data_IF_819743889482
#
_entry.id   IF_819743889482
#
_cell.length_a   1.000
_cell.length_b   1.000
_cell.length_c   1.000
_cell.angle_alpha   90.00
_cell.angle_beta   90.00
_cell.angle_gamma   90.00
#
_symmetry.space_group_name_H-M   'P 1'
#
loop_
_entity.id
_entity.type
_entity.pdbx_description
1 polymer ?
#
# COMPACT_ATOMS: atom_id res chain seq x y z
N UNK A 1 -33.63 3.98 22.04
CA UNK A 1 -33.22 4.69 20.78
C UNK A 1 -32.29 4.60 20.42
N UNK A 2 -31.22 3.89 21.06
CA UNK A 2 -29.69 3.36 20.90
C UNK A 2 -29.98 2.38 19.73
N UNK A 3 -30.66 0.97 20.25
CA UNK A 3 -30.37 -0.07 18.97
C UNK A 3 -31.05 -0.20 17.71
N UNK A 4 -31.89 0.76 17.57
CA UNK A 4 -32.22 0.99 16.17
C UNK A 4 -31.23 2.39 15.30
N UNK A 5 -30.63 2.50 15.85
CA UNK A 5 -29.31 2.99 14.73
C UNK A 5 -28.50 1.86 14.72
N UNK A 6 -28.20 1.18 15.75
CA UNK A 6 -26.78 -0.04 15.98
C UNK A 6 -27.59 -1.24 15.31
N UNK A 7 -28.81 -1.29 14.86
CA UNK A 7 -29.18 -2.70 14.06
C UNK A 7 -29.38 -2.01 12.31
N UNK A 8 -29.52 -0.59 12.33
CA UNK A 8 -29.45 -0.15 10.64
C UNK A 8 -27.97 0.12 10.39
N UNK A 9 -26.96 0.53 11.58
CA UNK A 9 -25.70 0.47 10.99
C UNK A 9 -25.01 -0.63 10.78
N UNK A 10 -25.29 -1.73 11.46
CA UNK A 10 -25.21 -3.46 11.35
C UNK A 10 -25.73 -3.84 9.71
N UNK A 11 -26.93 -3.64 9.67
CA UNK A 11 -27.58 -4.04 8.58
C UNK A 11 -27.02 -3.58 7.04
N UNK A 12 -26.43 -2.04 7.10
CA UNK A 12 -25.43 -1.15 5.98
C UNK A 12 -24.68 -1.80 5.58
N UNK A 13 -23.36 -2.79 6.89
CA UNK A 13 -22.02 -2.94 6.83
C UNK A 13 -22.54 -4.08 6.44
N UNK A 14 -23.46 -5.11 6.40
CA UNK A 14 -23.72 -6.40 5.92
C UNK A 14 -24.08 -6.00 4.75
N UNK A 15 -24.75 -5.41 3.97
CA UNK A 15 -25.27 -5.42 3.04
C UNK A 15 -23.62 -5.67 1.76
N UNK A 16 -23.31 -4.13 2.25
CA UNK A 16 -22.19 -3.90 1.66
C UNK A 16 -21.17 -4.93 1.61
N UNK A 17 -20.73 -5.63 2.96
CA UNK A 17 -19.91 -6.61 3.01
C UNK A 17 -20.28 -7.45 1.96
N UNK A 18 -21.65 -7.74 1.76
CA UNK A 18 -22.52 -9.15 0.82
C UNK A 18 -21.58 -8.21 -1.01
N UNK A 19 -21.95 -7.23 -1.14
CA UNK A 19 -21.90 -6.67 -2.38
C UNK A 19 -20.27 -6.84 -2.79
N UNK A 20 -19.24 -6.57 -1.84
CA UNK A 20 -17.53 -6.35 -2.32
C UNK A 20 -17.60 -7.88 -2.78
N UNK A 21 -17.99 -8.44 -0.91
CA UNK A 21 -17.43 -10.72 -1.34
C UNK A 21 -18.12 -11.28 -3.02
N UNK A 22 -19.45 -10.35 -3.39
CA UNK A 22 -19.60 -11.11 -4.47
C UNK A 22 -18.88 -10.23 -5.82
N UNK A 23 -18.47 -8.87 -5.57
CA UNK A 23 -17.45 -8.48 -6.93
C UNK A 23 -16.04 -8.80 -6.41
N UNK A 24 -15.73 -9.62 -5.15
CA UNK A 24 -14.32 -10.01 -5.14
C UNK A 24 -14.20 -11.45 -5.44
N UNK A 25 -15.15 -12.48 -6.04
CA UNK A 25 -15.70 -13.64 -6.51
C UNK A 25 -15.56 -13.46 -8.14
N UNK A 26 -15.76 -12.44 -8.57
CA UNK A 26 -16.07 -11.98 -10.14
C UNK A 26 -14.47 -11.70 -10.48
N UNK A 27 -13.88 -10.78 -9.84
CA UNK A 27 -12.69 -10.49 -9.18
C UNK A 27 -11.48 -11.57 -9.56
N UNK A 28 -11.74 -12.60 -8.85
CA UNK A 28 -10.93 -13.27 -8.43
C UNK A 28 -10.80 -14.51 -9.36
N UNK A 29 -11.98 -14.92 -10.23
CA UNK A 29 -12.07 -15.33 -11.59
C UNK A 29 -10.95 -14.85 -12.83
N UNK A 30 -11.18 -13.53 -12.73
CA UNK A 30 -10.43 -12.63 -13.69
C UNK A 30 -8.85 -12.56 -13.13
N UNK A 31 -8.71 -12.74 -12.08
CA UNK A 31 -7.39 -12.47 -11.44
C UNK A 31 -6.51 -13.73 -11.64
N UNK A 32 -7.69 -15.19 -11.66
CA UNK A 32 -6.58 -16.26 -11.81
C UNK A 32 -6.33 -16.36 -12.85
N UNK A 33 -7.07 -16.12 -14.07
CA UNK A 33 -6.90 -16.25 -15.80
C UNK A 33 -5.86 -15.67 -16.28
N UNK A 34 -6.15 -14.55 -16.17
CA UNK A 34 -4.93 -13.60 -15.57
C UNK A 34 -3.50 -13.91 -15.18
N UNK A 35 -3.47 -14.09 -14.47
CA UNK A 35 -2.00 -14.45 -13.66
C UNK A 35 -1.95 -15.89 -14.02
N UNK A 36 -2.65 -17.04 -14.05
CA UNK A 36 -2.35 -18.18 -14.57
C UNK A 36 -1.48 -18.09 -16.24
N UNK A 37 -2.67 -17.17 -17.03
CA UNK A 37 -2.15 -17.04 -18.34
C UNK A 37 -0.24 -15.91 -18.17
N UNK A 38 -0.16 -15.47 -17.58
CA UNK A 38 1.12 -14.31 -17.27
C UNK A 38 2.05 -15.15 -17.10
N UNK A 39 1.34 -16.25 -15.37
CA UNK A 39 2.76 -17.54 -15.60
C UNK A 39 2.97 -18.47 -16.36
N UNK A 40 2.29 -18.76 -17.72
CA UNK A 40 2.68 -19.63 -18.73
C UNK A 40 3.43 -19.15 -19.58
N UNK A 41 3.56 -17.39 -19.77
CA UNK A 41 4.62 -16.69 -20.58
C UNK A 41 5.80 -16.30 -20.06
N UNK A 42 5.44 -16.01 -18.80
CA UNK A 42 6.92 -15.89 -18.33
C UNK A 42 7.13 -16.63 -16.25
N UNK A 43 7.52 -17.54 -16.26
CA UNK A 43 7.46 -18.04 -15.13
C UNK A 43 8.02 -17.58 -13.90
N UNK A 44 8.44 -15.97 -14.00
CA UNK A 44 8.95 -15.54 -13.05
C UNK A 44 8.09 -14.97 -12.09
N UNK A 45 6.41 -14.56 -12.82
CA UNK A 45 5.62 -14.08 -12.23
C UNK A 45 4.30 -15.92 -11.50
N UNK A 46 4.19 -15.67 -10.72
CA UNK A 46 3.41 -16.24 -9.75
C UNK A 46 1.78 -16.26 -10.31
N UNK A 47 0.84 -17.73 -10.95
CA UNK A 47 0.07 -17.83 -10.70
C UNK A 47 -0.74 -17.56 -9.17
N UNK A 48 -1.80 -16.60 -9.14
CA UNK A 48 -2.92 -16.56 -7.87
C UNK A 48 -3.78 -17.39 -7.96
N UNK A 49 -3.62 -18.59 -7.17
CA UNK A 49 -5.02 -19.43 -7.34
C UNK A 49 -6.25 -18.44 -6.87
N UNK A 50 -7.36 -19.46 -7.46
CA UNK A 50 -8.69 -19.04 -6.84
C UNK A 50 -8.94 -19.40 -5.61
N UNK A 51 -9.28 -19.18 -4.66
CA UNK A 51 -10.39 -19.18 -3.34
C UNK A 51 -11.24 -18.60 -2.62
N UNK A 52 -12.10 -19.97 -2.67
CA UNK A 52 -13.42 -20.05 -2.40
C UNK A 52 -13.43 -18.89 -0.64
N UNK A 53 -12.53 -19.05 -0.09
CA UNK A 53 -12.85 -18.26 1.20
C UNK A 53 -12.11 -16.58 1.14
N UNK A 54 -10.74 -16.78 1.78
CA UNK A 54 -9.72 -15.08 1.65
C UNK A 54 -9.02 -15.62 0.52
N UNK A 55 -8.86 -15.05 -0.38
CA UNK A 55 -7.76 -14.89 -1.18
C UNK A 55 -6.10 -13.24 -0.44
N UNK A 56 -5.29 -13.94 0.34
CA UNK A 56 -4.28 -12.91 0.52
C UNK A 56 -3.77 -11.97 -0.30
N UNK A 57 -3.77 -12.44 -1.48
CA UNK A 57 -3.10 -11.64 -2.44
C UNK A 57 -4.02 -10.82 -2.94
N UNK A 58 -5.82 -10.69 -2.62
CA UNK A 58 -6.83 -9.04 -2.57
C UNK A 58 -6.48 -8.46 -1.43
N UNK A 59 -6.53 -7.22 -1.69
CA UNK A 59 -6.74 -6.41 -0.52
C UNK A 59 -7.68 -5.58 -0.97
N UNK A 60 -8.87 -5.04 -0.65
CA UNK A 60 -9.54 -4.08 -0.98
C UNK A 60 -9.53 -3.20 -0.38
N UNK A 61 -9.10 -1.69 -1.26
CA UNK A 61 -8.84 -0.64 -0.84
C UNK A 61 -9.81 0.37 -0.76
N UNK A 62 -10.73 0.41 -1.94
CA UNK A 62 -12.03 1.10 -1.45
C UNK A 62 -13.32 -0.36 -2.65
N UNK A 63 -14.34 0.25 -2.22
CA UNK A 63 -15.72 -0.38 -3.04
C UNK A 63 -15.15 -0.98 -4.21
N UNK A 64 -14.56 -0.04 -5.18
CA UNK A 64 -14.45 -0.41 -6.54
C UNK A 64 -12.79 -0.31 -6.74
N UNK A 65 -12.15 -0.37 -5.72
CA UNK A 65 -10.84 -0.58 -6.07
C UNK A 65 -10.21 -1.49 -5.32
N UNK A 66 -9.34 -2.11 -5.80
CA UNK A 66 -8.46 -3.60 -5.34
C UNK A 66 -7.40 -3.66 -5.30
N UNK A 67 -6.58 -4.08 -4.98
CA UNK A 67 -4.89 -4.14 -4.93
C UNK A 67 -4.19 -5.59 -4.96
N UNK A 68 -3.85 -6.04 -5.96
CA UNK A 68 -3.95 -7.55 -6.10
C UNK A 68 -2.43 -7.67 -6.30
N UNK A 69 -1.82 -8.01 -5.39
CA UNK A 69 -0.11 -8.47 -5.12
C UNK A 69 0.03 -10.14 -5.96
N UNK A 70 0.98 -9.65 -7.14
CA UNK A 70 0.80 -10.93 -8.03
C UNK A 70 2.67 -11.36 -7.46
N UNK A 71 2.94 -12.16 -6.62
CA UNK A 71 4.13 -13.33 -6.23
C UNK A 71 5.05 -13.58 -7.45
N UNK A 72 6.26 -13.30 -6.64
CA UNK A 72 7.23 -13.46 -7.64
C UNK A 72 8.04 -14.29 -7.16
N UNK A 73 8.16 -15.68 -8.34
CA UNK A 73 9.20 -16.63 -8.27
C UNK A 73 10.78 -16.93 -7.81
N UNK A 74 11.44 -17.83 -7.44
CA UNK A 74 12.96 -17.96 -7.68
C UNK A 74 13.45 -16.92 -6.52
N UNK A 75 13.06 -16.07 -6.12
CA UNK A 75 13.70 -15.09 -4.70
C UNK A 75 13.82 -15.90 -3.70
N UNK A 76 14.05 -16.24 -3.21
CA UNK A 76 14.54 -16.61 -1.79
C UNK A 76 15.69 -16.87 -0.83
N UNK A 77 15.72 -17.22 0.44
CA UNK A 77 16.71 -16.59 1.82
C UNK A 77 17.15 -15.72 1.74
N UNK A 78 16.23 -14.52 1.80
CA UNK A 78 16.47 -13.23 1.69
C UNK A 78 17.80 -12.92 2.99
N UNK A 79 18.28 -11.80 2.95
CA UNK A 79 19.77 -11.31 3.98
C UNK A 79 19.18 -9.69 3.49
N UNK A 80 18.89 -8.99 5.08
CA UNK A 80 19.22 -7.38 4.17
C UNK A 80 20.80 -7.20 4.38
N UNK A 81 20.96 -6.16 3.67
CA UNK A 81 22.17 -5.50 3.16
C UNK A 81 23.32 -5.07 4.59
N UNK A 82 24.40 -5.39 4.39
CA UNK A 82 24.95 -5.23 5.49
C UNK A 82 26.30 -3.65 4.88
N UNK A 83 25.72 -3.14 3.84
CA UNK A 83 26.21 -2.12 3.79
C UNK A 83 25.14 -1.05 2.43
N UNK A 84 25.48 0.40 2.85
CA UNK A 84 24.93 1.21 1.92
C UNK A 84 25.92 1.08 0.22
N UNK A 85 25.18 1.22 -0.48
CA UNK A 85 25.96 1.34 -1.45
C UNK A 85 25.21 2.65 -2.40
N UNK A 86 26.08 3.44 -3.10
CA UNK A 86 25.20 4.51 -4.01
C UNK A 86 25.27 3.92 -5.54
N UNK A 87 24.05 4.46 -5.87
CA UNK A 87 23.53 3.96 -7.70
C UNK A 87 23.68 4.80 -8.38
N UNK A 88 24.14 4.29 -9.29
CA UNK A 88 24.49 5.47 -9.79
C UNK A 88 24.18 5.59 -11.36
N UNK A 89 22.98 5.09 -11.86
CA UNK A 89 22.10 4.31 -13.11
C UNK A 89 20.13 4.91 -12.92
N UNK A 90 20.30 4.96 -14.90
CA UNK A 90 19.40 5.46 -15.25
C UNK A 90 18.76 4.24 -15.20
N UNK A 91 17.27 4.02 -15.03
CA UNK A 91 15.93 3.23 -15.83
C UNK A 91 16.50 2.69 -17.54
N UNK A 92 17.52 3.64 -17.72
CA UNK A 92 18.32 3.43 -19.55
C UNK A 92 18.98 1.89 -19.14
N UNK A 93 19.89 2.25 -18.05
CA UNK A 93 20.69 1.46 -17.56
C UNK A 93 22.14 2.32 -17.75
N UNK A 94 22.17 3.97 -18.26
CA UNK A 94 22.88 4.77 -18.47
C UNK A 94 23.40 4.98 -17.03
N UNK A 95 25.05 5.64 -16.96
CA UNK A 95 25.59 5.31 -15.53
C UNK A 95 25.55 7.40 -15.77
N UNK A 96 25.29 7.74 -14.86
CA UNK A 96 24.50 8.83 -13.85
C UNK A 96 25.90 9.27 -13.42
N UNK A 97 26.05 11.07 -13.41
CA UNK A 97 26.71 11.52 -12.76
C UNK A 97 26.82 11.79 -11.25
N UNK A 98 25.76 11.79 -10.88
CA UNK A 98 25.12 12.23 -9.35
C UNK A 98 24.70 10.49 -8.84
N UNK A 99 24.57 10.43 -7.95
CA UNK A 99 23.91 8.99 -6.94
C UNK A 99 22.60 9.08 -7.07
N UNK A 100 21.51 8.39 -7.05
CA UNK A 100 20.14 7.76 -7.06
C UNK A 100 19.81 8.59 -5.37
N UNK A 101 18.64 9.21 -5.38
CA UNK A 101 17.79 9.82 -3.94
C UNK A 101 17.85 8.21 -3.18
N UNK A 102 18.56 8.02 -2.38
CA UNK A 102 18.22 7.27 -0.87
C UNK A 102 16.87 6.80 -0.58
N UNK A 103 16.45 5.77 -0.44
CA UNK A 103 15.11 5.12 0.14
C UNK A 103 14.76 5.63 1.04
N UNK A 104 14.02 6.71 0.95
CA UNK A 104 12.84 6.99 2.61
C UNK A 104 11.31 6.04 2.89
N UNK A 105 11.58 6.34 4.39
CA UNK A 105 10.21 5.51 4.67
C UNK A 105 10.89 3.96 4.69
N UNK A 106 9.49 3.34 4.29
CA UNK A 106 9.35 2.38 4.08
C UNK A 106 9.79 1.57 2.58
N UNK A 107 10.36 2.37 1.95
CA UNK A 107 11.30 2.18 0.57
C UNK A 107 12.49 1.10 0.58
N UNK A 108 12.81 0.48 0.05
CA UNK A 108 14.24 -0.09 0.00
C UNK A 108 14.67 -0.28 -1.39
N UNK A 109 16.29 -0.38 -1.46
CA UNK A 109 16.61 -0.78 -2.67
C UNK A 109 16.34 -2.39 -2.44
N UNK A 110 16.52 -3.68 -3.76
CA UNK A 110 16.67 -4.79 -3.71
C UNK A 110 17.92 -4.85 -4.68
N UNK A 111 18.32 -5.57 -4.12
CA UNK A 111 19.97 -6.15 -4.82
C UNK A 111 19.74 -7.96 -4.84
N UNK A 112 19.99 -8.09 -6.09
CA UNK A 112 19.68 -9.62 -6.66
C UNK A 112 21.02 -10.68 -5.56
N UNK A 113 21.92 -10.32 -4.93
CA UNK A 113 22.95 -10.06 -4.05
C UNK A 113 22.27 -10.74 -2.40
N UNK A 114 20.97 -10.22 -1.93
CA UNK A 114 20.28 -10.09 -0.91
C UNK A 114 19.84 -11.38 -0.87
N UNK A 115 19.63 -12.17 -1.97
CA UNK A 115 18.56 -13.88 -2.01
C UNK A 115 19.92 -15.19 -2.31
N UNK A 116 19.99 -16.08 -1.47
CA UNK A 116 20.45 -17.01 -1.47
C UNK A 116 20.66 -17.69 -2.88
N UNK A 117 18.80 -17.80 -3.23
CA UNK A 117 18.47 -18.35 -4.73
C UNK A 117 18.25 -17.16 -5.39
N UNK A 118 18.56 -16.56 -6.71
CA UNK A 118 18.25 -16.41 -7.55
C UNK A 118 18.18 -16.87 -9.00
N UNK A 119 17.31 -17.36 -9.55
CA UNK A 119 17.40 -17.72 -11.05
C UNK A 119 18.33 -16.59 -11.97
N UNK A 120 18.77 -17.31 -12.47
CA UNK A 120 19.27 -16.54 -13.51
C UNK A 120 18.47 -15.28 -14.20
N UNK A 121 17.40 -15.92 -15.00
CA UNK A 121 16.44 -14.63 -15.40
C UNK A 121 16.33 -13.56 -14.38
N UNK A 122 16.39 -13.51 -13.25
CA UNK A 122 16.71 -11.82 -12.35
C UNK A 122 17.98 -11.36 -12.57
N UNK A 123 18.78 -12.01 -13.19
CA UNK A 123 19.77 -11.36 -13.50
C UNK A 123 19.60 -10.52 -14.86
N UNK A 124 18.67 -10.56 -15.94
CA UNK A 124 18.60 -10.41 -17.30
C UNK A 124 18.55 -9.30 -17.24
N UNK A 125 18.97 -8.11 -18.77
CA UNK A 125 18.75 -6.47 -18.71
C UNK A 125 17.87 -6.18 -18.53
N UNK A 126 16.32 -6.99 -18.72
CA UNK A 126 15.12 -6.59 -18.48
C UNK A 126 14.25 -6.03 -17.45
N UNK A 127 14.85 -6.71 -16.08
CA UNK A 127 14.41 -6.21 -14.96
C UNK A 127 15.60 -6.12 -13.53
N UNK A 128 16.94 -5.97 -14.13
CA UNK A 128 18.34 -5.70 -13.52
C UNK A 128 18.60 -4.57 -14.07
N UNK A 129 19.66 -3.84 -13.23
CA UNK A 129 20.46 -3.17 -13.61
C UNK A 129 21.43 -3.06 -12.33
N UNK A 130 23.01 -3.48 -12.73
CA UNK A 130 24.23 -3.15 -11.85
C UNK A 130 23.67 -3.97 -10.81
N UNK A 131 23.02 -5.16 -11.00
CA UNK A 131 22.92 -6.12 -10.15
C UNK A 131 21.47 -5.61 -9.04
N UNK A 132 20.99 -4.59 -9.40
CA UNK A 132 19.60 -4.01 -8.65
C UNK A 132 18.38 -5.16 -9.69
N UNK A 133 17.42 -5.31 -8.63
CA UNK A 133 16.11 -5.89 -9.77
C UNK A 133 15.42 -4.56 -9.23
N UNK A 134 15.14 -3.99 -9.64
CA UNK A 134 14.99 -2.89 -10.69
C UNK A 134 12.91 -2.56 -11.07
N UNK A 135 12.27 -2.06 -9.94
CA UNK A 135 10.64 -2.00 -10.33
C UNK A 135 10.41 -1.69 -11.40
N UNK A 136 10.56 -0.65 -11.46
CA UNK A 136 10.16 -0.09 -13.39
C UNK A 136 10.37 -0.67 -14.31
N UNK A 137 11.25 -1.72 -14.04
CA UNK A 137 11.39 -2.63 -15.22
C UNK A 137 10.58 -3.74 -15.42
N UNK A 138 10.71 -4.25 -14.04
CA UNK A 138 9.86 -5.49 -13.92
C UNK A 138 8.42 -4.62 -14.03
N UNK A 139 7.82 -3.84 -13.80
CA UNK A 139 6.55 -3.28 -14.13
C UNK A 139 6.57 -3.41 -15.64
N UNK A 140 7.87 -3.00 -16.73
CA UNK A 140 7.70 -2.48 -17.84
C UNK A 140 7.48 -4.10 -18.39
N UNK A 141 8.07 -5.02 -18.18
CA UNK A 141 7.74 -6.59 -17.94
C UNK A 141 6.11 -6.88 -17.98
N UNK A 142 5.98 -6.95 -16.86
CA UNK A 142 4.62 -7.32 -16.62
C UNK A 142 3.77 -6.67 -16.98
N UNK A 143 3.24 -5.50 -17.35
CA UNK A 143 2.05 -4.78 -18.13
C UNK A 143 2.41 -5.42 -19.66
N UNK A 144 3.25 -5.33 -20.42
CA UNK A 144 3.45 -6.36 -21.70
C UNK A 144 2.48 -7.92 -21.49
N UNK A 145 2.92 -8.48 -20.49
CA UNK A 145 2.00 -9.87 -19.84
C UNK A 145 0.84 -10.03 -20.14
N UNK A 146 0.15 -8.36 -19.02
CA UNK A 146 -0.76 -8.42 -18.94
C UNK A 146 -2.00 -7.82 -20.07
N UNK A 147 -1.33 -7.28 -20.94
CA UNK A 147 -1.74 -6.53 -22.39
C UNK A 147 -2.06 -7.81 -23.12
N UNK A 148 -1.04 -8.84 -23.31
CA UNK A 148 -0.57 -9.89 -24.01
C UNK A 148 -1.97 -11.11 -23.48
N UNK A 149 -1.86 -11.20 -22.06
CA UNK A 149 -2.86 -12.01 -20.82
C UNK A 149 -4.47 -11.70 -21.39
N UNK A 150 -5.03 -10.45 -21.67
CA UNK A 150 -5.80 -9.64 -21.82
C UNK A 150 -6.66 -10.25 -23.06
N UNK A 151 -5.62 -10.59 -24.21
CA UNK A 151 -5.88 -11.00 -25.37
C UNK A 151 -5.76 -12.40 -25.44
N UNK A 152 -4.73 -12.79 -25.35
CA UNK A 152 -5.47 -14.74 -24.79
C UNK A 152 -6.20 -15.05 -24.45
N UNK A 153 -6.56 -14.52 -23.51
CA UNK A 153 -7.63 -15.04 -22.75
C UNK A 153 -9.46 -14.58 -22.80
N UNK A 154 -9.06 -14.01 -24.23
CA UNK A 154 -10.29 -13.32 -24.65
C UNK A 154 -11.31 -13.06 -23.65
N UNK A 155 -10.20 -11.63 -22.89
CA UNK A 155 -11.29 -11.05 -22.10
C UNK A 155 -11.13 -8.95 -22.34
N UNK A 156 -10.85 -8.59 -23.62
CA UNK A 156 -11.03 -7.56 -23.93
C UNK A 156 -12.36 -6.77 -23.66
N UNK A 157 -13.54 -7.69 -24.05
CA UNK A 157 -14.49 -7.16 -23.71
C UNK A 157 -14.74 -6.81 -22.09
N UNK A 158 -14.02 -7.36 -21.14
CA UNK A 158 -14.52 -7.11 -19.70
C UNK A 158 -13.62 -6.69 -18.96
N UNK A 159 -12.38 -6.57 -19.37
CA UNK A 159 -11.14 -6.09 -19.05
C UNK A 159 -10.28 -5.20 -19.68
N UNK A 160 -10.14 -3.83 -19.46
CA UNK A 160 -9.38 -2.93 -20.07
C UNK A 160 -8.57 -2.40 -18.91
N UNK A 161 -7.21 -2.39 -20.14
CA UNK A 161 -5.83 -1.98 -19.22
C UNK A 161 -6.13 -0.11 -18.95
N UNK A 162 -5.63 0.24 -18.12
CA UNK A 162 -5.85 2.10 -17.99
C UNK A 162 -4.02 2.38 -18.33
N UNK A 163 -4.15 3.51 -19.23
CA UNK A 163 -3.11 4.28 -19.06
C UNK A 163 -2.12 4.53 -17.95
N UNK A 164 -1.71 3.99 -17.19
CA UNK A 164 -0.50 4.44 -16.32
C UNK A 164 0.84 4.23 -16.27
N UNK A 165 2.02 4.79 -16.27
CA UNK A 165 3.54 4.61 -16.27
C UNK A 165 3.93 3.80 -15.44
N UNK A 166 3.57 4.00 -14.02
CA UNK A 166 4.43 3.65 -13.15
C UNK A 166 3.66 2.65 -12.32
N UNK A 167 2.56 2.64 -12.49
CA UNK A 167 1.65 1.29 -12.10
C UNK A 167 0.72 0.49 -13.16
N UNK A 168 0.85 -0.99 -12.95
CA UNK A 168 -0.08 -1.27 -13.65
C UNK A 168 -1.77 -1.69 -13.23
N UNK A 169 -2.72 -0.84 -14.01
CA UNK A 169 -3.93 -0.91 -13.42
C UNK A 169 -4.71 -1.41 -14.49
N UNK A 170 -6.08 -2.27 -14.24
CA UNK A 170 -6.85 -2.16 -15.09
C UNK A 170 -8.38 -2.21 -14.79
N UNK A 171 -9.23 -2.18 -15.42
CA UNK A 171 -10.46 -2.04 -15.22
C UNK A 171 -11.23 -2.96 -15.58
N UNK A 172 -12.21 -3.60 -14.61
CA UNK A 172 -12.91 -5.28 -14.63
C UNK A 172 -14.53 -4.80 -14.78
N UNK A 173 -15.06 -5.15 -15.54
CA UNK A 173 -16.83 -5.02 -15.49
C UNK A 173 -17.38 -5.93 -14.96
N UNK A 174 -17.92 -5.88 -13.86
CA UNK A 174 -18.48 -7.14 -13.24
C UNK A 174 -19.93 -7.28 -13.11
N UNK A 175 -20.80 -7.77 -12.62
CA UNK A 175 -22.49 -7.60 -13.00
C UNK A 175 -22.93 -6.12 -11.79
N UNK A 176 -21.82 -5.91 -10.89
CA UNK A 176 -22.04 -5.19 -9.90
C UNK A 176 -21.50 -3.81 -9.79
N UNK A 177 -21.11 -4.04 -11.34
CA UNK A 177 -20.16 -2.40 -12.04
C UNK A 177 -18.55 -2.88 -11.99
N UNK A 178 -18.35 -1.70 -12.42
CA UNK A 178 -16.48 -1.41 -13.01
C UNK A 178 -15.53 -1.40 -11.67
N UNK A 179 -14.81 -2.34 -11.74
CA UNK A 179 -13.78 -2.44 -10.29
C UNK A 179 -12.46 -2.18 -10.98
N UNK A 180 -11.76 -1.16 -10.59
CA UNK A 180 -10.73 -0.86 -10.69
C UNK A 180 -9.40 -1.66 -9.67
N UNK A 181 -8.31 -2.65 -10.35
CA UNK A 181 -7.42 -3.45 -9.89
C UNK A 181 -6.54 -2.49 -10.44
N UNK A 182 -5.11 -2.64 -9.78
CA UNK A 182 -4.12 -2.58 -9.35
C UNK A 182 -3.20 -3.81 -9.20
N UNK A 183 -2.26 -4.29 -9.99
CA UNK A 183 -1.77 -5.71 -10.08
C UNK A 183 -0.37 -4.81 -10.29
N UNK A 184 -0.08 -5.79 -8.85
CA UNK A 184 1.64 -4.74 -8.54
C UNK A 184 2.30 -6.89 -8.24
N UNK A 185 3.52 -6.73 -9.12
CA UNK A 185 4.42 -7.38 -8.77
C UNK A 185 4.97 -7.84 -7.29
N UNK A 186 5.13 -8.36 -6.77
CA UNK A 186 5.71 -8.60 -5.49
C UNK A 186 6.40 -9.89 -5.26
N UNK A 187 7.92 -9.46 -3.67
CA UNK A 187 8.76 -10.70 -3.37
C UNK A 187 8.19 -10.74 -1.68
N UNK A 188 8.12 -11.77 -1.34
CA UNK A 188 7.62 -12.54 0.01
C UNK A 188 8.90 -12.45 0.94
N UNK A 189 9.13 -11.88 1.58
CA UNK A 189 9.90 -12.05 3.15
C UNK A 189 9.59 -12.64 3.96
N UNK A 190 8.87 -14.23 4.82
CA UNK A 190 8.19 -14.32 5.72
C UNK A 190 9.62 -14.53 6.73
N UNK A 191 10.45 -14.84 6.47
CA UNK A 191 11.90 -15.19 7.55
C UNK A 191 12.35 -13.93 8.12
N UNK A 192 11.97 -12.97 7.91
CA UNK A 192 12.82 -11.16 8.40
C UNK A 192 11.87 -10.31 8.64
N UNK A 193 11.81 -9.26 9.32
CA UNK A 193 10.91 -8.06 9.76
C UNK A 193 12.39 -7.06 9.40
N UNK A 194 11.95 -6.03 8.64
CA UNK A 194 12.81 -4.70 7.99
C UNK A 194 13.22 -4.32 10.08
N UNK A 195 14.41 -3.88 9.59
CA UNK A 195 14.57 -2.76 10.45
C UNK A 195 14.36 -1.21 10.13
N UNK A 196 13.77 -1.01 9.24
CA UNK A 196 13.02 0.21 8.96
C UNK A 196 11.36 -0.04 9.49
N UNK A 197 11.26 -0.62 9.49
CA UNK A 197 9.75 -0.81 10.63
C UNK A 197 9.85 -1.00 11.66
N UNK A 198 10.44 0.03 12.73
CA UNK A 198 10.53 0.02 14.45
C UNK A 198 9.35 -0.28 15.33
N UNK A 199 8.84 -1.09 15.05
CA UNK A 199 7.40 -1.64 15.81
C UNK A 199 7.69 -2.99 16.86
N UNK A 200 6.97 -2.61 18.07
CA UNK A 200 6.19 -2.09 18.83
C UNK A 200 7.05 -0.81 19.26
N UNK A 201 6.22 0.72 19.45
CA UNK A 201 7.35 1.65 19.77
C UNK A 201 7.63 1.62 21.26
N UNK A 202 9.08 1.05 21.65
CA UNK A 202 9.12 0.82 23.28
C UNK A 202 8.51 1.57 23.88
N UNK A 203 7.36 2.42 24.20
CA UNK A 203 6.75 3.39 24.94
C UNK A 203 5.83 2.28 25.12
N UNK A 204 4.77 1.50 24.53
CA UNK A 204 3.28 0.87 24.13
C UNK A 204 3.35 -0.46 25.35
N UNK A 205 2.34 -0.54 26.09
CA UNK A 205 2.37 -2.06 26.53
C UNK A 205 1.77 -2.58 25.67
N UNK A 206 0.86 -2.65 24.66
CA UNK A 206 0.44 -3.00 23.67
C UNK A 206 1.24 -3.02 21.81
N UNK A 207 0.86 -4.20 21.51
CA UNK A 207 0.38 -5.62 21.48
C UNK A 207 0.90 -6.22 22.87
N UNK A 208 1.13 -7.40 22.97
CA UNK A 208 2.11 -8.70 23.79
C UNK A 208 3.19 -8.78 23.65
N UNK A 209 3.83 -9.54 24.30
CA UNK A 209 5.47 -9.61 23.43
C UNK A 209 5.33 -10.62 22.98
N UNK A 210 4.78 -11.98 23.08
CA UNK A 210 4.10 -12.98 22.39
C UNK A 210 3.33 -12.43 20.49
N UNK A 211 2.36 -12.09 20.75
CA UNK A 211 1.61 -11.34 19.93
C UNK A 211 2.59 -10.82 19.01
N UNK A 212 2.94 -9.37 19.36
CA UNK A 212 4.84 -8.82 18.89
C UNK A 212 5.41 -10.10 18.00
N UNK A 213 6.43 -10.92 18.69
CA UNK A 213 6.27 -12.31 17.85
C UNK A 213 6.18 -12.40 16.99
N UNK A 214 4.28 -13.39 17.11
CA UNK A 214 3.58 -14.25 16.10
C UNK A 214 3.62 -13.05 15.37
N UNK A 215 3.14 -11.67 15.23
CA UNK A 215 3.16 -10.85 14.07
C UNK A 215 4.03 -10.34 13.19
N UNK A 216 5.49 -10.33 13.50
CA UNK A 216 6.98 -10.47 13.09
C UNK A 216 7.22 -12.02 12.43
N UNK A 217 6.29 -12.53 13.15
CA UNK A 217 6.61 -14.31 12.16
C UNK A 217 6.53 -14.18 10.52
N UNK A 218 5.32 -13.21 10.46
CA UNK A 218 4.91 -13.05 9.22
C UNK A 218 6.02 -12.76 8.09
N UNK A 219 6.88 -11.95 8.52
CA UNK A 219 7.68 -11.21 7.56
C UNK A 219 6.72 -9.92 7.41
N UNK A 220 7.43 -9.65 5.25
CA UNK A 220 7.02 -8.48 4.84
C UNK A 220 6.99 -8.74 3.55
N UNK A 221 6.16 -8.11 2.70
CA UNK A 221 6.74 -8.32 1.21
C UNK A 221 7.30 -7.36 0.73
N UNK A 222 7.46 -7.01 -0.29
CA UNK A 222 8.27 -5.85 -1.29
C UNK A 222 7.01 -5.82 -2.49
N UNK A 223 6.70 -4.85 -2.60
CA UNK A 223 6.04 -4.19 -3.83
C UNK A 223 6.62 -3.22 -4.89
N UNK A 224 6.67 -3.60 -6.01
CA UNK A 224 7.19 -2.72 -7.26
C UNK A 224 5.55 -2.12 -7.68
N UNK A 225 5.64 -0.64 -7.32
CA UNK A 225 5.04 0.47 -7.15
C UNK A 225 6.05 1.81 -7.94
N UNK A 226 6.99 1.97 -7.62
CA UNK A 226 7.94 3.58 -7.71
C UNK A 226 8.76 2.68 -8.79
N UNK A 227 9.38 3.85 -9.44
CA UNK A 227 10.97 3.54 -10.27
C UNK A 227 11.63 2.79 -10.31
N UNK A 228 12.38 3.09 -8.65
CA UNK A 228 13.71 2.46 -8.44
C UNK A 228 13.63 2.04 -7.08
N UNK A 229 12.49 1.82 -6.23
CA UNK A 229 12.80 1.62 -4.61
C UNK A 229 11.39 0.70 -4.60
N UNK A 230 11.62 -0.49 -3.85
CA UNK A 230 10.19 -1.31 -3.70
C UNK A 230 9.57 -0.98 -2.55
N UNK A 231 8.53 -0.82 -2.57
CA UNK A 231 7.58 -0.39 -1.13
C UNK A 231 7.51 -1.65 -0.45
N UNK A 232 8.14 -1.55 0.89
CA UNK A 232 7.58 -2.38 1.77
C UNK A 232 5.83 -2.56 2.33
N UNK A 233 5.84 -3.48 2.43
CA UNK A 233 4.29 -3.69 2.74
C UNK A 233 4.02 -5.02 3.84
N UNK A 234 2.92 -5.00 4.71
CA UNK A 234 3.05 -5.19 5.95
C UNK A 234 1.50 -6.43 5.83
N UNK A 235 0.64 -6.33 4.77
CA UNK A 235 -0.46 -6.82 4.27
C UNK A 235 -0.71 -8.02 5.65
N UNK A 236 -0.27 -9.15 5.43
CA UNK A 236 -0.71 -10.43 6.50
C UNK A 236 -0.94 -10.40 7.63
N UNK A 237 0.64 -9.46 8.10
CA UNK A 237 0.95 -8.95 9.65
C UNK A 237 -0.27 -7.94 9.93
N UNK A 238 -0.25 -6.81 9.29
CA UNK A 238 -1.60 -6.54 9.56
C UNK A 238 -3.00 -7.20 9.92
N UNK A 239 -3.25 -7.62 8.97
CA UNK A 239 -4.85 -8.64 9.03
C UNK A 239 -4.27 -9.38 10.41
N UNK A 240 -3.43 -10.08 10.71
CA UNK A 240 -3.61 -11.00 12.16
C UNK A 240 -3.72 -10.13 12.90
N UNK A 241 -2.93 -8.75 13.01
CA UNK A 241 -2.89 -8.06 13.82
C UNK A 241 -4.40 -7.50 14.33
N UNK A 242 -5.32 -7.37 13.23
CA UNK A 242 -6.67 -6.82 13.13
C UNK A 242 -7.63 -7.78 13.15
N UNK A 243 -7.20 -9.32 12.99
CA UNK A 243 -8.21 -10.18 13.81
C UNK A 243 -7.91 -10.49 15.50
N UNK A 244 -6.53 -10.31 15.71
CA UNK A 244 -6.97 -10.42 17.18
C UNK A 244 -6.55 -9.34 17.96
N UNK A 245 -7.06 -8.14 17.32
CA UNK A 245 -7.50 -6.25 17.99
C UNK A 245 -8.21 -6.79 19.48
N UNK A 246 -9.31 -7.34 19.42
CA UNK A 246 -10.20 -7.64 20.06
C UNK A 246 -10.32 -8.60 20.84
N UNK A 247 -9.18 -9.46 20.69
CA UNK A 247 -8.87 -10.60 22.35
C UNK A 247 -8.82 -10.02 23.49
N UNK A 248 -8.83 -9.35 23.94
CA UNK A 248 -9.02 -8.30 25.08
C UNK A 248 -10.28 -8.22 25.22
N UNK A 249 -11.66 -8.51 24.07
CA UNK A 249 -13.15 -8.45 24.67
C UNK A 249 -13.27 -6.58 24.14
N UNK A 250 -12.15 -6.38 23.43
CA UNK A 250 -12.37 -4.72 23.17
C UNK A 250 -13.49 -4.65 21.78
N UNK A 251 -13.71 -3.52 21.39
CA UNK A 251 -14.82 -2.84 20.19
C UNK A 251 -13.80 -2.53 18.70
N UNK A 252 -12.71 -2.19 19.23
CA UNK A 252 -11.69 -1.71 18.05
C UNK A 252 -11.89 -1.98 16.75
N UNK A 253 -11.80 -3.24 16.30
CA UNK A 253 -12.49 -3.47 14.89
C UNK A 253 -13.90 -3.25 14.54
N UNK A 254 -14.73 -3.17 15.50
CA UNK A 254 -16.23 -2.49 15.45
C UNK A 254 -15.84 -1.23 15.05
N UNK A 255 -15.18 -0.04 16.23
CA UNK A 255 -15.29 1.27 15.82
C UNK A 255 -14.19 1.26 14.38
N UNK A 256 -13.43 0.44 14.06
CA UNK A 256 -12.95 0.68 12.77
C UNK A 256 -13.39 0.49 11.44
N UNK A 257 -14.29 -0.54 11.43
CA UNK A 257 -15.51 -0.73 10.72
C UNK A 257 -16.28 0.59 10.46
N UNK A 258 -16.58 0.88 11.86
CA UNK A 258 -17.95 2.10 11.40
C UNK A 258 -17.37 3.21 11.15
N UNK A 259 -16.17 3.39 11.41
CA UNK A 259 -15.29 5.09 11.20
C UNK A 259 -14.52 4.34 9.62
N UNK A 260 -14.54 3.65 9.09
CA UNK A 260 -14.21 3.28 7.21
C UNK A 260 -15.70 3.89 6.93
N UNK A 261 -16.46 3.00 6.71
CA UNK A 261 -17.74 3.30 6.90
C UNK A 261 -18.39 5.11 6.28
N UNK A 262 -18.08 5.37 7.92
CA UNK A 262 -18.18 7.28 7.72
C UNK A 262 -17.36 7.39 6.10
N UNK A 263 -15.98 7.01 6.57
CA UNK A 263 -15.15 7.93 5.27
C UNK A 263 -15.59 7.60 3.92
N UNK A 264 -16.40 6.81 3.53
CA UNK A 264 -16.87 5.95 1.88
C UNK A 264 -18.23 6.86 1.68
N UNK A 265 -19.02 6.73 3.09
CA UNK A 265 -20.74 6.85 2.64
C UNK A 265 -20.37 8.53 3.23
N UNK A 266 -19.60 9.15 4.05
CA UNK A 266 -20.24 10.92 4.43
C UNK A 266 -19.02 11.84 3.69
N UNK A 267 -17.53 11.14 4.30
CA UNK A 267 -16.55 12.27 4.25
C UNK A 267 -15.78 11.82 2.56
N UNK A 268 -15.97 10.91 2.17
CA UNK A 268 -15.27 10.80 0.76
C UNK A 268 -16.10 10.18 -0.34
N UNK A 269 -17.83 10.25 -0.22
CA UNK A 269 -18.23 9.82 -1.50
C UNK A 269 -17.94 10.28 -2.87
N UNK A 270 -17.48 9.13 -3.23
CA UNK A 270 -16.35 9.16 -4.73
C UNK A 270 -15.35 8.15 -5.17
N UNK A 271 -14.95 8.17 -6.17
CA UNK A 271 -14.26 7.20 -6.44
C UNK A 271 -12.38 7.54 -6.76
N UNK A 272 -12.45 8.52 -6.00
CA UNK A 272 -10.72 9.12 -5.86
C UNK A 272 -10.81 9.91 -4.26
N UNK A 273 -11.07 8.86 -3.29
CA UNK A 273 -11.02 9.76 -1.77
C UNK A 273 -9.60 10.30 -1.26
N UNK A 274 -9.42 11.56 -1.56
CA UNK A 274 -8.46 12.23 -0.61
C UNK A 274 -7.90 11.46 0.59
N UNK A 275 -9.01 10.84 1.35
CA UNK A 275 -8.22 10.05 2.72
C UNK A 275 -8.71 8.32 2.15
N UNK A 276 -7.56 7.34 1.98
CA UNK A 276 -7.78 6.31 1.84
C UNK A 276 -8.21 5.30 2.99
N UNK A 277 -9.13 4.13 2.65
CA UNK A 277 -8.48 3.40 4.11
C UNK A 277 -7.32 2.90 4.89
N UNK A 278 -6.20 2.80 4.17
CA UNK A 278 -5.08 3.14 4.68
C UNK A 278 -4.77 3.83 5.94
N UNK A 279 -5.04 5.24 5.52
CA UNK A 279 -4.88 6.66 6.43
C UNK A 279 -5.83 6.12 7.65
N UNK A 280 -7.47 5.80 7.67
CA UNK A 280 -7.90 5.26 8.67
C UNK A 280 -7.34 4.46 9.60
N UNK A 281 -6.82 2.98 8.84
CA UNK A 281 -5.85 2.03 9.39
C UNK A 281 -4.77 2.77 10.42
N UNK A 282 -3.79 3.40 9.87
CA UNK A 282 -2.63 4.33 10.11
C UNK A 282 -3.50 5.61 11.42
N UNK A 283 -4.75 5.23 11.73
CA UNK A 283 -5.05 6.83 12.97
C UNK A 283 -4.33 6.87 13.95
N UNK A 284 -4.37 8.17 14.50
CA UNK A 284 -3.40 8.73 15.31
C UNK A 284 -3.07 7.74 16.57
N UNK A 285 -3.40 6.28 17.36
CA UNK A 285 -2.56 5.86 18.09
C UNK A 285 -1.79 4.96 17.47
N UNK A 286 -2.10 4.19 16.27
CA UNK A 286 -0.94 3.15 15.33
C UNK A 286 0.17 3.59 14.57
N UNK A 287 0.73 4.90 14.65
CA UNK A 287 1.78 5.15 14.59
C UNK A 287 3.36 4.74 14.72
N UNK A 288 3.24 3.54 13.37
CA UNK A 288 4.34 2.55 13.08
C UNK A 288 5.13 3.13 12.15
N UNK A 289 5.35 4.60 11.40
CA UNK A 289 6.27 5.36 10.81
C UNK A 289 5.84 6.76 10.22
N UNK A 290 5.83 7.22 11.44
CA UNK A 290 5.46 8.68 11.67
C UNK A 290 6.37 9.33 12.86
N UNK A 291 7.71 9.46 13.09
CA UNK A 291 8.37 10.19 13.67
C UNK A 291 9.42 10.64 13.25
N UNK A 292 9.89 11.57 12.58
CA UNK A 292 11.53 12.03 11.72
C UNK A 292 11.58 12.42 10.42
N UNK A 293 10.96 14.01 10.54
CA UNK A 293 10.93 14.76 9.40
C UNK A 293 10.82 16.38 9.76
N UNK A 294 11.40 17.20 10.97
CA UNK A 294 11.51 18.16 11.11
C UNK A 294 13.05 18.84 11.48
N UNK A 295 13.76 18.62 10.43
CA UNK A 295 15.63 18.98 10.86
C UNK A 295 15.28 20.46 11.11
N UNK A 296 16.18 20.84 11.85
CA UNK A 296 16.66 21.83 12.55
C UNK A 296 16.71 23.06 10.80
N UNK A 297 16.19 24.52 11.71
CA UNK A 297 17.12 26.01 11.43
C UNK A 297 17.21 26.63 13.14
N UNK A 298 18.34 26.71 13.06
CA UNK A 298 18.93 27.62 14.55
C UNK A 298 19.19 29.05 13.50
N UNK A 299 19.33 29.92 14.56
CA UNK A 299 18.97 30.70 15.23
C UNK A 299 18.74 32.25 14.86
N UNK A 300 18.15 32.95 15.62
CA UNK A 300 17.79 34.18 15.64
C UNK A 300 16.86 35.71 14.84
N UNK A 301 15.81 35.51 16.31
CA UNK A 301 15.42 37.07 16.70
C UNK A 301 14.79 37.24 17.67
N UNK A 302 15.33 37.63 18.76
CA UNK A 302 13.90 38.62 19.88
C UNK A 302 13.19 39.18 19.23
N UNK A 303 11.78 38.75 19.76
CA UNK A 303 11.22 40.34 20.02
C UNK A 303 9.68 39.65 21.10
N UNK A 304 10.14 39.92 22.11
CA UNK A 304 9.40 40.16 23.35
C UNK A 304 7.82 40.56 22.94
N UNK A 305 6.76 40.26 23.12
CA UNK A 305 5.47 40.54 23.71
C UNK A 305 4.29 39.75 24.59
N UNK A 306 4.23 40.99 25.85
CA UNK A 306 4.06 40.58 27.03
C UNK A 306 1.90 40.56 27.23
N UNK A 307 1.99 39.17 28.18
CA UNK A 307 1.26 39.12 29.06
C UNK A 307 -0.61 39.37 28.89
N UNK A 308 -1.29 38.59 28.71
CA UNK A 308 -2.63 38.98 28.92
C UNK A 308 -3.79 37.03 30.09
N UNK A 309 -4.22 37.41 31.04
CA UNK A 309 -4.80 36.41 32.10
C UNK A 309 -6.12 36.16 31.46
N UNK A 310 -6.89 35.58 32.42
CA UNK A 310 -7.57 34.64 32.05
C UNK A 310 -9.25 34.84 32.23
N UNK A 311 -9.79 34.14 31.22
CA UNK A 311 -11.56 34.10 31.90
C UNK A 311 -11.98 32.55 31.18
N UNK A 312 -12.66 31.61 32.15
CA UNK A 312 -13.40 30.52 31.83
C UNK A 312 -14.67 30.71 30.33
N UNK A 313 -14.29 28.89 30.39
CA UNK A 313 -15.42 28.24 30.12
C UNK A 313 -16.65 28.14 29.22
N UNK A 314 -16.36 27.35 27.80
CA UNK A 314 -17.70 26.70 27.42
C UNK A 314 -16.99 25.34 26.15
N UNK A 315 -17.65 24.34 26.88
CA UNK A 315 -17.33 23.24 25.67
C UNK A 315 -18.16 23.12 24.45
N UNK A 316 -17.20 23.59 23.47
CA UNK A 316 -17.84 23.50 21.96
C UNK A 316 -16.74 23.05 21.28
N UNK A 317 -18.10 21.92 20.43
CA UNK A 317 -17.26 20.76 19.27
C UNK A 317 -16.37 21.99 18.23
N UNK A 318 -15.02 21.37 18.01
CA UNK A 318 -14.53 22.26 16.90
C UNK A 318 -15.10 22.14 15.22
N UNK A 319 -15.16 23.59 14.60
CA UNK A 319 -15.68 23.48 13.36
C UNK A 319 -14.82 22.93 12.53
N UNK A 320 -14.82 22.42 11.20
CA UNK A 320 -13.59 21.74 10.26
C UNK A 320 -12.87 22.69 9.77
N UNK A 321 -11.50 22.67 9.53
CA UNK A 321 -10.82 23.52 9.18
C UNK A 321 -11.27 24.04 7.92
N UNK A 322 -11.08 25.15 8.15
CA UNK A 322 -11.01 26.27 6.35
C UNK A 322 -10.31 26.74 5.80
N UNK A 323 -9.96 26.18 4.64
CA UNK A 323 -9.20 26.63 3.44
C UNK A 323 -7.91 26.96 3.71
N UNK A 324 -7.01 25.94 3.04
CA UNK A 324 -5.67 27.32 2.62
C UNK A 324 -5.91 28.10 1.72
N UNK A 325 -5.88 28.85 1.92
CA UNK A 325 -5.87 30.42 0.80
C UNK A 325 -4.97 30.11 0.32
N UNK A 326 -4.18 29.91 -1.22
CA UNK A 326 -3.56 30.04 -2.20
C UNK A 326 -3.05 31.61 -2.08
N UNK A 327 -2.17 31.45 -1.88
CA UNK A 327 -1.73 33.43 -2.32
C UNK A 327 -1.35 33.23 -3.87
N UNK A 328 -1.78 33.48 -4.27
CA UNK A 328 -1.12 34.20 -5.95
C UNK A 328 -0.61 35.26 -6.27
N UNK A 329 1.00 34.79 -6.11
CA UNK A 329 2.29 36.00 -6.41
C UNK A 329 1.91 35.75 -7.88
N UNK A 330 1.64 36.75 -8.41
CA UNK A 330 1.54 36.56 -9.75
C UNK A 330 3.42 37.65 -9.97
N UNK A 331 3.90 36.85 -11.34
CA UNK A 331 4.94 37.61 -11.36
C UNK A 331 4.78 38.64 -12.10
N UNK A 332 5.40 39.78 -12.04
CA UNK A 332 5.53 40.88 -13.42
C UNK A 332 6.17 40.58 -14.39
N UNK A 333 5.68 40.55 -15.59
CA UNK A 333 6.81 40.84 -16.85
C UNK A 333 6.40 42.01 -17.74
N UNK A 334 6.58 42.68 -17.75
CA UNK A 334 6.91 44.31 -18.72
C UNK A 334 6.75 43.28 -20.21
N UNK A 335 6.43 43.85 -21.01
CA UNK A 335 6.41 44.36 -22.20
C UNK A 335 5.83 44.11 -23.27
#
# INVERSE_FOLDING_TARGET
MEGDLEDCLLNKVDLRRQWISQMVEEVQKVVHHLTTEISYQDFRFQAIPYCDTYNENIKVLAPTQFLITVPMRGLAGYREARQQRWRFYSLKGTRLPCPLQDPEGLQQWLGVEQFLKSPGQWHEADVNIEGDIVPAKVLQVFRKLVENAIETCHLSDRVRMLMDHLVVRVVVETSAGQVELQLTPSVDIPTAWSKKAQWPSCLKRWPSPETVQCIKSFGFSLLACSSYHWQLSFLRAEQVLLEQLDEDGGCRRKCFQALRQMKEDVWCPGTRPVITSYHLQEGPGSSLAAEHSSGAAKPGCSLMLQRGGPTSGHLSLPPPPVGIRVCSRYITHSS
#
